data_IF_106333169514
#
_entry.id   IF_106333169514
#
_cell.length_a   1.000
_cell.length_b   1.000
_cell.length_c   1.000
_cell.angle_alpha   90.00
_cell.angle_beta   90.00
_cell.angle_gamma   90.00
#
_symmetry.space_group_name_H-M   'P 1'
#
loop_
_entity.id
_entity.type
_entity.pdbx_description
1 polymer ?
#
# COMPACT_ATOMS: atom_id res chain seq x y z
N UNK A 1 12.12 29.90 14.10
CA UNK A 1 13.63 29.43 14.26
C UNK A 1 14.23 29.13 12.67
N UNK A 2 15.70 29.59 12.72
CA UNK A 2 16.05 30.24 11.70
C UNK A 2 16.31 28.42 10.95
N UNK A 3 16.02 27.98 9.29
CA UNK A 3 16.70 27.72 8.72
C UNK A 3 18.41 27.33 8.77
N UNK A 4 18.93 26.13 8.43
CA UNK A 4 20.19 26.13 8.40
C UNK A 4 20.64 24.94 7.30
N UNK A 5 19.33 24.43 6.69
CA UNK A 5 19.47 23.68 5.47
C UNK A 5 20.01 24.27 4.29
N UNK A 6 20.64 24.06 3.08
CA UNK A 6 20.56 24.65 2.20
C UNK A 6 19.04 24.65 1.39
N UNK A 7 18.50 25.93 0.53
CA UNK A 7 17.51 26.02 -0.50
C UNK A 7 16.94 24.72 -1.02
N UNK A 8 18.42 23.99 -1.89
CA UNK A 8 18.59 22.87 -2.84
C UNK A 8 17.91 21.42 -1.86
N UNK A 9 17.92 21.42 -0.35
CA UNK A 9 17.36 20.34 0.14
C UNK A 9 16.44 20.29 0.33
N UNK A 10 15.00 21.55 -0.42
CA UNK A 10 14.01 21.48 -0.17
C UNK A 10 12.87 20.92 0.99
N UNK A 11 13.72 20.73 1.81
CA UNK A 11 13.02 20.92 3.36
C UNK A 11 13.74 22.05 4.48
N UNK A 12 12.90 22.20 5.47
CA UNK A 12 13.26 22.94 6.03
C UNK A 12 13.53 22.38 7.52
N UNK A 13 14.41 22.98 8.56
CA UNK A 13 14.64 22.58 9.80
C UNK A 13 13.45 22.30 10.56
N UNK A 14 12.44 23.29 10.37
CA UNK A 14 11.01 22.84 11.27
C UNK A 14 10.28 21.23 11.05
N UNK A 15 10.41 21.56 9.55
CA UNK A 15 9.64 20.11 9.09
C UNK A 15 10.77 19.11 9.24
N UNK A 16 11.60 18.97 9.34
CA UNK A 16 12.16 18.05 9.77
C UNK A 16 12.12 17.38 11.33
N UNK A 17 12.30 18.54 12.72
CA UNK A 17 11.67 18.59 14.09
C UNK A 17 10.26 17.98 13.66
N UNK A 18 9.50 18.35 13.08
CA UNK A 18 7.65 18.17 12.72
C UNK A 18 7.96 16.71 12.37
N UNK A 19 8.90 16.54 11.74
CA UNK A 19 8.67 14.76 11.25
C UNK A 19 9.63 14.24 12.47
N UNK A 20 10.73 14.07 12.99
CA UNK A 20 10.81 13.89 14.09
C UNK A 20 9.88 13.56 15.58
N UNK A 21 9.17 14.42 15.69
CA UNK A 21 7.95 14.72 16.28
C UNK A 21 6.98 13.76 16.23
N UNK A 22 6.51 13.49 15.15
CA UNK A 22 5.45 13.07 14.36
C UNK A 22 5.71 11.52 14.61
N UNK A 23 6.95 11.14 14.44
CA UNK A 23 7.37 9.78 14.52
C UNK A 23 7.47 9.53 16.34
N UNK A 24 8.08 10.35 17.16
CA UNK A 24 7.70 10.19 18.68
C UNK A 24 5.88 10.06 18.86
N UNK A 25 4.99 10.59 18.27
CA UNK A 25 3.90 10.78 18.70
C UNK A 25 3.07 9.54 17.59
N UNK A 26 3.89 8.55 16.60
CA UNK A 26 3.05 7.55 16.26
C UNK A 26 3.50 6.32 17.02
N UNK A 27 4.52 6.39 17.74
CA UNK A 27 4.63 5.61 18.57
C UNK A 27 3.59 5.26 19.09
N UNK A 28 2.99 5.31 20.56
CA UNK A 28 2.07 4.57 21.31
C UNK A 28 0.72 4.45 20.56
N UNK A 29 0.46 5.03 19.31
CA UNK A 29 -0.99 4.81 18.72
C UNK A 29 -0.28 3.48 17.90
N UNK A 30 0.42 3.14 17.70
CA UNK A 30 0.91 1.84 16.82
C UNK A 30 0.78 0.66 18.22
N UNK A 31 1.21 0.69 19.48
CA UNK A 31 1.33 -0.13 20.46
C UNK A 31 -0.58 -0.55 20.71
N UNK A 32 -1.66 0.09 20.07
CA UNK A 32 -3.03 -0.61 20.26
C UNK A 32 -2.87 -1.63 19.21
N UNK A 33 -3.76 -2.98 20.04
CA UNK A 33 -3.84 -4.20 18.80
C UNK A 33 -5.12 -3.82 17.97
N UNK A 34 -4.78 -4.39 16.46
CA UNK A 34 -5.50 -3.72 15.05
C UNK A 34 -6.71 -4.56 15.70
N UNK A 35 -7.36 -5.53 16.46
CA UNK A 35 -8.52 -6.04 16.65
C UNK A 35 -9.40 -4.81 17.44
N UNK A 36 -8.91 -3.99 18.33
CA UNK A 36 -9.13 -2.87 18.87
C UNK A 36 -9.17 -1.87 18.54
N UNK A 37 -8.46 -1.23 17.23
CA UNK A 37 -8.08 -0.02 16.78
C UNK A 37 -9.34 0.47 15.98
N UNK A 38 -10.35 -0.28 15.17
CA UNK A 38 -11.60 0.39 14.64
C UNK A 38 -12.05 1.73 15.22
N UNK A 39 -12.39 2.00 16.43
CA UNK A 39 -12.87 2.99 16.83
C UNK A 39 -12.39 4.17 16.98
N UNK A 40 -10.61 3.76 17.26
CA UNK A 40 -9.97 5.11 17.05
C UNK A 40 -9.66 5.52 15.81
N UNK A 41 -9.49 4.34 14.71
CA UNK A 41 -9.69 4.60 13.31
C UNK A 41 -10.66 5.46 12.78
N UNK A 42 -12.07 5.38 12.98
CA UNK A 42 -13.26 5.86 12.83
C UNK A 42 -13.06 7.04 13.36
N UNK A 43 -12.45 7.30 14.34
CA UNK A 43 -12.34 9.15 15.00
C UNK A 43 -11.38 9.91 14.87
N UNK A 44 -10.06 9.42 14.33
CA UNK A 44 -9.22 10.11 13.60
C UNK A 44 -9.67 10.55 12.01
N UNK A 45 -10.68 9.24 10.86
CA UNK A 45 -11.14 9.36 9.83
C UNK A 45 -11.88 10.77 9.67
N UNK A 46 -13.13 10.57 10.76
CA UNK A 46 -13.76 11.91 11.03
C UNK A 46 -13.64 13.29 11.30
N UNK A 47 -12.42 13.06 12.17
CA UNK A 47 -11.54 14.76 12.12
C UNK A 47 -11.15 14.68 11.34
N UNK A 48 -10.38 14.04 10.13
CA UNK A 48 -9.72 14.36 8.96
C UNK A 48 -10.62 14.95 8.17
N UNK A 49 -11.85 13.84 7.59
CA UNK A 49 -13.47 14.54 7.27
C UNK A 49 -13.25 15.84 7.30
N UNK A 50 -13.55 16.13 8.56
CA UNK A 50 -14.12 17.23 9.17
C UNK A 50 -12.82 18.63 8.98
N UNK A 51 -11.64 18.25 9.12
CA UNK A 51 -10.24 19.55 8.86
C UNK A 51 -10.67 19.85 7.57
N UNK A 52 -10.78 18.76 6.60
CA UNK A 52 -10.76 18.54 4.47
C UNK A 52 -11.73 19.35 4.14
N UNK A 53 -13.07 18.95 4.92
CA UNK A 53 -14.33 19.46 4.45
C UNK A 53 -14.42 21.09 5.26
N UNK A 54 -13.41 21.50 6.25
CA UNK A 54 -13.55 22.94 6.60
C UNK A 54 -12.17 23.54 6.04
N UNK A 55 -11.45 22.97 5.29
CA UNK A 55 -10.67 24.01 4.35
C UNK A 55 -11.05 24.31 3.49
N UNK A 56 -12.12 22.94 2.75
CA UNK A 56 -12.45 23.47 1.27
C UNK A 56 -13.65 24.51 1.60
N UNK A 57 -14.64 24.38 2.31
CA UNK A 57 -15.51 25.29 2.83
C UNK A 57 -14.78 26.79 2.85
N UNK A 58 -13.63 26.89 3.40
CA UNK A 58 -13.08 28.49 4.24
C UNK A 58 -12.28 28.77 2.80
N UNK A 59 -11.73 28.08 1.56
CA UNK A 59 -11.47 28.21 0.85
C UNK A 59 -12.49 28.73 -0.17
N UNK A 60 -13.54 28.28 -0.89
CA UNK A 60 -14.64 28.39 -1.40
C UNK A 60 -15.51 30.22 -0.88
N UNK A 61 -15.17 29.74 0.34
CA UNK A 61 -16.20 31.57 1.03
C UNK A 61 -14.65 32.57 0.90
N UNK A 62 -13.90 32.30 0.59
CA UNK A 62 -12.91 33.24 0.51
C UNK A 62 -12.11 33.38 -1.26
N UNK A 63 -12.78 32.99 -1.79
CA UNK A 63 -12.56 32.85 -3.43
C UNK A 63 -14.25 33.50 -3.64
N UNK A 64 -14.85 33.77 -2.96
CA UNK A 64 -16.03 33.87 -3.36
C UNK A 64 -16.73 32.79 -4.21
N UNK A 65 -16.70 31.86 -4.35
CA UNK A 65 -17.08 31.04 -5.18
C UNK A 65 -16.43 29.65 -5.28
N UNK A 66 -16.22 28.86 -6.84
CA UNK A 66 -15.47 27.45 -6.30
C UNK A 66 -14.23 27.82 -7.32
N UNK A 67 -14.11 29.00 -7.53
CA UNK A 67 -12.45 29.57 -8.27
C UNK A 67 -13.13 29.34 -9.71
N UNK A 68 -11.86 29.71 -10.74
CA UNK A 68 -12.19 29.91 -12.32
C UNK A 68 -11.52 28.36 -12.77
N UNK A 69 -10.92 27.70 -12.42
CA UNK A 69 -10.39 26.46 -12.76
C UNK A 69 -11.62 25.41 -13.41
N UNK A 70 -12.86 25.67 -12.64
CA UNK A 70 -13.91 24.74 -12.97
C UNK A 70 -14.61 25.43 -14.20
N UNK A 71 -14.86 26.21 -14.09
CA UNK A 71 -15.14 26.97 -16.02
C UNK A 71 -14.03 27.09 -16.94
N UNK A 72 -12.67 26.68 -17.26
CA UNK A 72 -12.17 27.06 -17.66
C UNK A 72 -12.04 25.70 -18.62
N UNK A 73 -11.79 25.89 -20.42
CA UNK A 73 -12.02 24.95 -20.96
C UNK A 73 -11.03 23.41 -20.86
N UNK A 74 -10.67 22.56 -21.67
CA UNK A 74 -10.10 21.94 -21.37
C UNK A 74 -9.01 22.63 -22.30
N UNK A 75 -7.68 22.56 -22.45
CA UNK A 75 -6.32 22.62 -23.05
C UNK A 75 -6.07 21.59 -24.00
N UNK A 76 -6.65 20.24 -23.65
CA UNK A 76 -6.67 19.36 -24.71
C UNK A 76 -7.48 20.12 -25.66
N UNK A 77 -6.48 20.16 -27.51
CA UNK A 77 -7.95 20.41 -28.47
C UNK A 77 -8.40 19.15 -29.62
N UNK A 78 -7.20 18.15 -29.32
CA UNK A 78 -8.07 16.88 -30.38
C UNK A 78 -8.64 15.85 -29.69
N UNK A 79 -9.53 14.89 -30.04
CA UNK A 79 -10.75 13.88 -29.54
C UNK A 79 -9.40 13.02 -28.81
N UNK A 80 -8.53 12.44 -29.59
CA UNK A 80 -7.42 11.69 -29.38
C UNK A 80 -6.54 12.09 -27.75
N UNK A 81 -6.26 13.24 -28.13
CA UNK A 81 -5.58 13.59 -26.62
C UNK A 81 -6.61 14.15 -25.69
N UNK A 82 -7.79 13.95 -25.98
CA UNK A 82 -8.64 13.78 -25.05
C UNK A 82 -8.59 12.38 -24.30
N UNK A 83 -9.03 11.56 -25.24
CA UNK A 83 -8.87 9.96 -24.84
C UNK A 83 -8.11 9.44 -24.24
N UNK A 84 -6.87 9.85 -24.42
CA UNK A 84 -5.63 9.76 -24.20
C UNK A 84 -5.45 10.24 -22.29
N UNK A 85 -5.42 11.39 -22.52
CA UNK A 85 -5.68 12.46 -21.21
C UNK A 85 -6.90 11.25 -20.11
N UNK A 86 -8.12 11.17 -20.21
CA UNK A 86 -8.84 10.29 -19.80
C UNK A 86 -8.33 9.35 -19.02
N UNK A 87 -7.81 8.63 -19.80
CA UNK A 87 -6.90 6.70 -19.93
C UNK A 87 -5.95 7.40 -18.67
N UNK A 88 -5.14 8.27 -18.72
CA UNK A 88 -4.15 8.39 -17.86
C UNK A 88 -5.05 8.93 -16.54
N UNK A 89 -5.42 9.78 -16.05
CA UNK A 89 -6.26 10.14 -15.02
C UNK A 89 -6.69 8.41 -14.23
N UNK A 90 -7.88 7.76 -15.07
CA UNK A 90 -8.12 6.76 -14.84
C UNK A 90 -6.98 5.99 -14.24
N UNK A 91 -5.84 6.01 -14.73
CA UNK A 91 -4.50 4.94 -14.61
C UNK A 91 -3.92 5.05 -13.35
N UNK A 92 -3.43 6.73 -13.15
CA UNK A 92 -3.21 7.20 -11.95
C UNK A 92 -3.68 6.98 -10.55
N UNK A 93 -5.36 7.17 -10.90
CA UNK A 93 -6.03 6.46 -9.79
C UNK A 93 -6.41 4.83 -9.62
N UNK A 94 -6.02 4.66 -10.26
CA UNK A 94 -6.21 2.92 -10.03
C UNK A 94 -4.96 2.79 -9.53
N UNK A 95 -3.74 2.66 -10.43
CA UNK A 95 -2.27 2.84 -9.92
C UNK A 95 -2.20 3.39 -8.38
N UNK A 96 -2.40 4.37 -8.07
CA UNK A 96 -2.48 4.53 -6.62
C UNK A 96 -2.92 3.61 -5.59
N UNK A 97 -3.96 3.57 -5.88
CA UNK A 97 -5.13 2.25 -5.10
C UNK A 97 -4.52 0.72 -5.46
N UNK A 98 -3.63 0.12 -6.37
CA UNK A 98 -3.15 -0.75 -7.12
C UNK A 98 -2.14 -1.33 -5.90
N UNK A 99 -1.38 -0.18 -5.61
CA UNK A 99 -0.55 -0.47 -4.14
C UNK A 99 -1.13 -0.63 -3.11
N UNK A 100 -2.18 -0.55 -2.56
CA UNK A 100 -3.08 -0.91 -1.03
C UNK A 100 -4.03 -2.06 -1.80
N UNK A 101 -4.37 -2.56 -3.13
CA UNK A 101 -5.12 -3.25 -3.59
C UNK A 101 -4.31 -4.61 -4.62
N UNK A 102 -3.16 -4.40 -4.71
CA UNK A 102 -2.39 -5.66 -5.05
C UNK A 102 -2.02 -6.45 -3.92
N UNK A 103 -2.32 -6.09 -3.10
CA UNK A 103 -1.93 -6.40 -1.10
C UNK A 103 -3.47 -6.97 -0.60
N UNK A 104 -4.22 -6.75 -1.45
CA UNK A 104 -5.66 -7.00 -1.27
C UNK A 104 -5.90 -8.24 -1.79
N UNK A 105 -6.80 -9.09 -0.93
CA UNK A 105 -7.37 -10.63 -1.68
C UNK A 105 -8.73 -10.30 -2.29
N UNK A 106 -8.51 -9.89 -3.52
CA UNK A 106 -9.66 -10.23 -4.25
C UNK A 106 -9.95 -12.08 -4.16
N UNK A 107 -9.15 -12.26 -3.55
CA UNK A 107 -9.44 -13.64 -3.38
C UNK A 107 -9.26 -14.26 -2.11
N UNK A 108 -10.61 -14.39 -1.18
CA UNK A 108 -10.04 -15.36 -0.29
C UNK A 108 -11.85 -15.52 0.42
N UNK A 109 -12.26 -16.69 -0.28
CA UNK A 109 -13.53 -16.58 -0.15
C UNK A 109 -13.56 -18.03 1.21
N UNK A 110 -12.59 -18.37 1.88
CA UNK A 110 -12.80 -19.73 2.65
C UNK A 110 -11.27 -19.90 3.89
N UNK A 111 -10.89 -19.14 4.40
CA UNK A 111 -9.68 -19.29 6.08
C UNK A 111 -10.29 -18.89 6.93
N UNK A 112 -11.31 -19.93 8.10
CA UNK A 112 -11.41 -19.11 9.40
C UNK A 112 -10.62 -19.78 10.53
N UNK A 113 -9.62 -20.57 10.48
CA UNK A 113 -9.06 -20.94 11.73
C UNK A 113 -7.30 -20.64 11.90
N UNK A 114 -6.50 -19.34 11.10
CA UNK A 114 -5.36 -19.22 11.56
C UNK A 114 -5.33 -18.15 12.60
N UNK A 115 -5.49 -18.27 13.35
CA UNK A 115 -5.54 -17.66 14.08
C UNK A 115 -3.93 -17.47 14.95
N UNK A 116 -3.12 -16.61 14.22
CA UNK A 116 -1.67 -16.45 14.37
C UNK A 116 -1.40 -15.45 13.46
N UNK A 117 -1.68 -14.71 14.07
CA UNK A 117 -0.98 -13.07 14.18
C UNK A 117 0.22 -12.33 13.15
N UNK A 118 -0.03 -11.01 12.55
CA UNK A 118 1.01 -10.51 12.25
C UNK A 118 0.74 -10.64 10.38
N UNK A 119 1.08 -9.29 9.68
CA UNK A 119 1.09 -7.47 9.61
C UNK A 119 0.57 -6.97 8.68
N UNK A 120 -0.01 -6.16 8.03
CA UNK A 120 0.21 -4.77 7.27
C UNK A 120 0.13 -5.15 5.94
N UNK A 121 -0.98 -5.40 5.13
CA UNK A 121 -1.67 -5.09 3.62
C UNK A 121 -3.35 -5.08 3.86
N UNK A 122 -4.23 -4.71 2.72
CA UNK A 122 -5.35 -5.15 2.92
C UNK A 122 -5.62 -6.61 3.35
N UNK A 123 -4.74 -7.30 2.79
CA UNK A 123 -4.90 -9.17 3.17
C UNK A 123 -4.89 -9.50 4.53
N UNK A 124 -4.11 -8.25 5.37
CA UNK A 124 -4.13 -8.92 6.20
C UNK A 124 -5.02 -8.43 7.46
N UNK A 125 -5.88 -7.72 6.97
CA UNK A 125 -6.90 -6.94 7.85
C UNK A 125 -8.55 -7.83 7.06
N UNK A 126 -8.39 -8.34 6.13
CA UNK A 126 -9.42 -9.85 5.56
C UNK A 126 -9.45 -10.44 6.43
N UNK A 127 -7.80 -11.15 7.13
CA UNK A 127 -8.22 -12.41 7.85
C UNK A 127 -8.70 -12.22 9.10
N UNK A 128 -9.38 -10.92 9.28
CA UNK A 128 -10.17 -10.59 10.76
C UNK A 128 -11.71 -10.74 10.46
N UNK A 129 -12.25 -10.45 9.11
CA UNK A 129 -13.41 -10.71 8.72
C UNK A 129 -13.68 -11.71 8.95
N UNK A 130 -15.39 -11.80 9.16
CA UNK A 130 -16.59 -12.85 9.82
C UNK A 130 -16.69 -13.66 8.65
N UNK A 131 -17.21 -12.86 7.55
CA UNK A 131 -17.72 -13.43 6.71
C UNK A 131 -17.10 -12.76 4.99
N UNK A 132 -16.30 -13.36 4.24
CA UNK A 132 -16.03 -12.97 2.66
C UNK A 132 -16.51 -11.70 2.27
N UNK A 133 -17.97 -11.87 2.39
CA UNK A 133 -18.89 -10.57 1.90
C UNK A 133 -18.57 -9.71 2.51
N UNK A 134 -18.14 -9.36 3.99
CA UNK A 134 -17.88 -8.35 4.69
C UNK A 134 -16.93 -7.07 4.33
N UNK A 135 -15.60 -7.49 3.49
CA UNK A 135 -15.36 -6.80 2.59
C UNK A 135 -15.88 -6.08 1.70
N UNK A 136 -16.03 -6.57 1.18
CA UNK A 136 -17.05 -6.28 -0.22
C UNK A 136 -17.89 -4.94 0.13
N UNK A 137 -19.11 -4.38 0.65
CA UNK A 137 -19.64 -3.67 0.90
C UNK A 137 -18.78 -2.38 1.50
N UNK A 138 -17.54 -2.53 2.47
CA UNK A 138 -16.73 -1.23 2.91
C UNK A 138 -15.55 -1.18 2.13
N UNK A 139 -15.32 -2.18 0.77
CA UNK A 139 -14.21 -1.33 -0.10
C UNK A 139 -15.02 -0.69 -1.35
N UNK A 140 -16.34 -1.32 -2.01
CA UNK A 140 -17.21 -0.50 -2.51
C UNK A 140 -17.92 1.02 -2.44
N UNK A 141 -18.71 0.98 -1.11
CA UNK A 141 -18.94 2.36 -0.47
C UNK A 141 -17.46 3.64 -0.39
N UNK A 142 -16.08 2.82 0.30
CA UNK A 142 -15.23 3.38 0.27
C UNK A 142 -14.32 3.90 -1.00
N UNK A 143 -14.54 3.22 -1.74
CA UNK A 143 -13.70 3.42 -3.65
C UNK A 143 -14.83 4.38 -4.06
N UNK A 144 -16.09 3.97 -4.24
CA UNK A 144 -16.82 5.21 -5.46
C UNK A 144 -17.13 6.17 -4.52
N UNK A 145 -17.69 6.06 -3.51
CA UNK A 145 -18.21 7.68 -2.41
C UNK A 145 -16.90 8.50 -2.07
N UNK A 146 -16.80 7.88 -1.30
CA UNK A 146 -15.34 8.57 -0.31
C UNK A 146 -14.26 8.68 -1.46
N UNK A 147 -13.61 8.16 -2.55
CA UNK A 147 -12.90 8.18 -3.24
C UNK A 147 -13.17 9.22 -4.29
N UNK A 148 -14.53 9.51 -4.48
CA UNK A 148 -14.91 10.67 -5.49
C UNK A 148 -15.19 12.07 -4.86
N UNK A 149 -15.40 12.17 -3.50
CA UNK A 149 -15.72 13.22 -2.33
C UNK A 149 -14.17 14.13 -2.17
N UNK A 150 -13.86 12.81 -1.58
CA UNK A 150 -12.36 13.14 -1.20
C UNK A 150 -11.08 14.30 -2.66
N UNK A 151 -10.86 13.89 -3.81
CA UNK A 151 -10.14 14.58 -5.07
C UNK A 151 -11.20 15.91 -5.10
N UNK A 152 -12.83 15.58 -5.38
CA UNK A 152 -13.33 16.91 -5.43
C UNK A 152 -12.91 17.71 -4.36
N UNK A 153 -13.09 17.56 -3.07
CA UNK A 153 -12.40 18.76 -2.14
C UNK A 153 -11.51 18.96 -2.82
N UNK A 154 -10.21 18.62 -3.02
CA UNK A 154 -8.98 18.95 -3.32
C UNK A 154 -8.77 19.52 -4.65
N UNK A 155 -9.69 19.22 -5.73
CA UNK A 155 -9.97 20.16 -6.88
C UNK A 155 -10.73 21.51 -6.88
N UNK A 156 -11.41 21.57 -5.76
CA UNK A 156 -12.04 22.71 -5.21
C UNK A 156 -11.78 23.27 -4.96
N UNK A 157 -10.51 22.85 -3.59
CA UNK A 157 -9.73 24.21 -2.86
C UNK A 157 -8.90 24.52 -3.32
N UNK A 158 -8.05 23.73 -4.40
CA UNK A 158 -6.97 23.97 -5.27
C UNK A 158 -7.64 25.58 -6.49
N UNK A 159 -8.62 25.22 -7.26
CA UNK A 159 -9.39 26.21 -7.93
C UNK A 159 -9.53 27.35 -6.95
N UNK A 160 -10.01 27.25 -6.03
CA UNK A 160 -10.36 28.44 -5.31
C UNK A 160 -9.06 29.22 -4.53
N UNK A 161 -8.14 28.52 -4.33
CA UNK A 161 -6.73 29.16 -3.90
C UNK A 161 -6.14 30.10 -4.73
N UNK A 162 -6.00 29.20 -6.41
CA UNK A 162 -5.70 30.36 -7.58
C UNK A 162 -6.22 31.74 -7.19
N UNK A 163 -7.85 31.62 -6.90
CA UNK A 163 -8.56 33.12 -6.96
C UNK A 163 -7.99 33.99 -5.62
N UNK A 164 -7.48 32.86 -4.70
CA UNK A 164 -7.19 33.58 -3.74
C UNK A 164 -5.76 34.37 -3.38
N UNK A 165 -5.02 33.01 -3.95
CA UNK A 165 -3.68 33.56 -3.83
C UNK A 165 -2.58 33.23 -5.17
N UNK A 166 -3.28 33.35 -6.22
CA UNK A 166 -2.58 33.53 -7.87
C UNK A 166 -2.02 32.49 -8.23
N UNK A 167 -2.13 31.08 -6.98
CA UNK A 167 -1.73 29.50 -7.56
C UNK A 167 -2.53 28.31 -7.41
N UNK A 168 -2.00 27.50 -7.78
CA UNK A 168 -3.61 26.59 -7.30
C UNK A 168 -2.99 25.44 -6.40
N UNK A 169 -3.20 25.55 -5.16
CA UNK A 169 -2.43 25.10 -3.70
C UNK A 169 -2.98 23.54 -3.62
N UNK A 170 -2.04 22.25 -4.30
CA UNK A 170 -2.82 21.18 -4.02
C UNK A 170 -2.57 20.19 -2.89
N UNK A 171 -1.66 21.02 -2.11
CA UNK A 171 -0.83 20.66 -0.49
C UNK A 171 -1.57 20.90 0.26
N UNK A 172 -2.30 20.45 1.09
CA UNK A 172 -2.95 21.15 2.37
C UNK A 172 -2.57 21.68 3.48
N UNK A 173 -1.23 21.40 3.60
CA UNK A 173 -0.21 21.73 4.91
C UNK A 173 0.03 23.43 4.32
N UNK A 174 0.60 23.64 2.68
CA UNK A 174 0.85 24.41 2.44
C UNK A 174 0.01 25.65 2.70
N UNK A 175 -1.47 25.27 2.37
CA UNK A 175 -3.35 26.18 2.80
C UNK A 175 -2.61 26.54 3.92
N UNK A 176 -2.48 25.76 4.92
CA UNK A 176 -2.43 26.22 6.36
C UNK A 176 -1.29 27.19 7.00
N UNK A 177 -0.11 27.09 6.33
CA UNK A 177 0.64 27.81 6.36
C UNK A 177 0.41 29.35 5.69
N UNK A 178 0.06 29.53 4.45
CA UNK A 178 0.06 30.33 3.95
C UNK A 178 -1.55 31.23 4.57
N UNK A 179 -2.49 30.64 5.62
CA UNK A 179 -3.46 31.42 6.39
C UNK A 179 -2.32 31.80 7.74
N UNK A 180 -1.52 31.42 7.80
CA UNK A 180 -0.55 32.16 8.93
C UNK A 180 0.48 33.51 8.85
N UNK A 181 0.81 32.97 7.35
CA UNK A 181 1.55 33.97 6.64
C UNK A 181 0.31 35.44 6.34
N UNK A 182 -0.64 35.36 6.04
CA UNK A 182 -1.42 36.47 5.41
C UNK A 182 -1.63 36.99 6.56
N UNK A 183 -2.16 36.15 7.38
CA UNK A 183 -3.28 37.16 9.02
C UNK A 183 -2.56 36.19 10.33
N UNK A 184 -2.03 36.62 10.86
CA UNK A 184 -1.30 36.22 12.09
C UNK A 184 -2.48 36.40 13.37
N UNK A 185 -3.96 36.41 12.88
CA UNK A 185 -4.45 36.36 13.77
C UNK A 185 -4.95 35.62 15.04
N UNK A 186 -5.37 35.74 16.18
CA UNK A 186 -6.20 34.27 16.85
C UNK A 186 -6.80 33.69 16.28
N UNK A 187 -7.79 34.11 15.46
CA UNK A 187 -8.72 33.17 14.75
C UNK A 187 -7.85 32.53 13.41
N UNK A 188 -7.08 32.82 12.83
CA UNK A 188 -6.50 32.38 12.09
C UNK A 188 -5.33 30.68 12.27
N UNK A 189 -4.65 31.72 13.39
CA UNK A 189 -3.63 30.43 14.32
C UNK A 189 -4.67 29.25 14.93
N UNK A 190 -6.34 29.63 15.42
CA UNK A 190 -6.85 28.54 15.97
C UNK A 190 -7.33 27.94 15.16
N UNK A 191 -7.91 28.42 14.16
CA UNK A 191 -8.09 27.68 12.44
C UNK A 191 -6.88 26.68 12.29
N UNK A 192 -5.65 27.03 12.27
CA UNK A 192 -4.72 26.14 11.79
C UNK A 192 -4.07 24.99 12.93
N UNK A 193 -4.33 25.03 14.03
CA UNK A 193 -4.12 24.29 15.18
C UNK A 193 -5.45 23.25 14.68
N UNK A 194 -6.04 23.27 14.59
CA UNK A 194 -7.66 22.65 14.60
C UNK A 194 -7.53 21.67 13.42
N UNK A 195 -7.30 22.74 11.91
CA UNK A 195 -6.88 21.97 10.83
C UNK A 195 -5.81 20.90 10.43
N UNK A 196 -4.93 20.88 11.20
CA UNK A 196 -3.59 20.58 11.70
C UNK A 196 -3.61 19.31 12.56
N UNK A 197 -4.65 19.33 13.67
CA UNK A 197 -4.58 18.49 14.25
C UNK A 197 -5.53 17.53 13.46
N UNK A 198 -6.13 17.64 12.75
CA UNK A 198 -7.29 16.69 11.56
C UNK A 198 -6.48 16.76 10.41
N UNK A 199 -5.05 16.95 10.01
CA UNK A 199 -3.94 16.38 9.02
C UNK A 199 -3.36 15.94 9.85
N UNK A 200 -2.89 15.94 11.04
CA UNK A 200 -1.99 15.28 11.65
C UNK A 200 -2.13 13.52 12.13
N UNK A 201 -4.01 13.42 12.69
CA UNK A 201 -4.84 12.34 12.72
C UNK A 201 -4.80 11.47 11.53
N UNK A 202 -5.02 12.31 10.47
CA UNK A 202 -5.05 11.71 8.94
C UNK A 202 -3.77 10.62 8.61
N UNK A 203 -2.72 11.37 8.73
CA UNK A 203 -1.35 11.02 9.13
C UNK A 203 -0.93 9.60 9.75
N UNK A 204 -0.99 9.56 11.28
CA UNK A 204 -1.47 8.88 11.96
C UNK A 204 -2.08 7.62 11.53
N UNK A 205 -3.37 7.63 11.27
CA UNK A 205 -4.46 6.97 11.13
C UNK A 205 -3.77 5.84 9.45
N UNK A 206 -3.70 6.90 8.36
CA UNK A 206 -2.62 6.00 7.50
C UNK A 206 -1.43 5.44 7.92
N UNK A 207 -0.16 5.98 8.91
CA UNK A 207 0.99 5.39 9.28
C UNK A 207 0.94 4.43 10.20
N UNK A 208 -0.75 4.05 10.66
CA UNK A 208 -0.96 2.79 11.10
C UNK A 208 -1.35 1.96 10.31
N UNK A 209 -2.61 1.97 9.95
CA UNK A 209 -2.72 1.55 8.60
C UNK A 209 -1.86 0.60 8.05
N UNK A 210 -1.16 1.48 6.90
CA UNK A 210 -0.37 1.37 5.94
C UNK A 210 0.96 0.92 6.66
N UNK A 211 1.32 0.99 7.73
CA UNK A 211 2.96 0.52 8.07
C UNK A 211 3.03 -0.11 9.42
N UNK A 212 1.70 -0.12 9.84
CA UNK A 212 1.29 -1.45 11.43
C UNK A 212 -0.06 -1.64 11.70
N UNK A 213 -0.02 -3.38 12.03
CA UNK A 213 0.33 -3.05 13.63
C UNK A 213 0.74 -4.85 13.59
N UNK A 214 1.36 -5.00 14.71
CA UNK A 214 1.22 -6.32 15.20
C UNK A 214 0.93 -6.73 16.96
N UNK A 215 0.59 -7.72 17.47
CA UNK A 215 0.19 -7.83 18.60
C UNK A 215 1.52 -8.75 19.39
N UNK A 216 2.12 -8.26 20.66
CA UNK A 216 2.88 -8.59 20.88
C UNK A 216 2.41 -10.36 21.82
N UNK A 217 1.99 -11.42 20.99
CA UNK A 217 1.53 -12.55 21.52
C UNK A 217 2.82 -13.83 21.44
N UNK A 218 4.24 -13.39 21.37
CA UNK A 218 5.29 -14.01 21.78
C UNK A 218 6.42 -13.08 22.10
N UNK A 219 6.29 -12.52 22.60
CA UNK A 219 7.23 -11.71 23.16
C UNK A 219 7.96 -12.34 24.91
N UNK A 220 8.49 -13.49 25.22
CA UNK A 220 9.32 -12.94 26.65
C UNK A 220 8.63 -12.05 27.37
N UNK A 221 8.09 -11.60 28.57
CA UNK A 221 8.32 -11.16 29.70
C UNK A 221 9.12 -10.04 29.68
N UNK A 222 9.07 -9.02 29.44
CA UNK A 222 10.52 -8.20 29.69
C UNK A 222 10.58 -6.90 28.97
N UNK A 223 10.62 -7.36 27.39
CA UNK A 223 11.68 -5.93 26.56
C UNK A 223 10.46 -5.69 25.20
N UNK A 224 9.35 -4.69 25.89
CA UNK A 224 8.36 -4.61 24.42
C UNK A 224 8.97 -2.70 23.93
N UNK A 225 9.81 -2.83 23.02
CA UNK A 225 10.06 -1.38 22.85
C UNK A 225 10.27 -1.68 21.11
N UNK A 226 9.32 -1.00 20.30
CA UNK A 226 9.16 -0.54 19.20
C UNK A 226 10.03 -1.29 17.51
N UNK A 227 9.68 -1.27 16.49
CA UNK A 227 9.20 0.47 15.76
C UNK A 227 8.01 0.10 14.47
N UNK A 228 7.62 1.09 13.88
CA UNK A 228 6.98 1.79 12.58
C UNK A 228 7.29 1.05 11.23
N UNK A 229 6.78 0.35 10.57
CA UNK A 229 6.86 -0.70 9.10
C UNK A 229 7.32 -1.79 8.74
N UNK A 230 5.80 -2.27 9.49
CA UNK A 230 5.95 -3.65 9.97
C UNK A 230 5.91 -4.36 8.21
N UNK A 231 5.20 -3.53 6.92
CA UNK A 231 5.42 -4.59 6.33
C UNK A 231 6.51 -4.85 5.35
N UNK A 232 7.67 -3.54 5.54
CA UNK A 232 9.09 -3.63 4.96
C UNK A 232 9.53 -4.78 6.43
N UNK A 233 9.32 -5.06 7.54
CA UNK A 233 9.24 -5.63 8.43
C UNK A 233 9.41 -6.95 8.21
N UNK A 234 8.22 -7.33 7.80
CA UNK A 234 7.98 -8.79 7.31
C UNK A 234 8.41 -8.93 5.97
N UNK A 235 8.53 -8.49 5.13
CA UNK A 235 9.40 -8.31 3.75
C UNK A 235 10.79 -9.05 4.02
N UNK A 236 11.59 -8.27 5.25
CA UNK A 236 12.80 -8.59 5.17
C UNK A 236 12.71 -10.34 6.49
N UNK A 237 12.15 -10.34 7.29
CA UNK A 237 11.82 -11.49 8.24
C UNK A 237 11.51 -13.01 7.04
N UNK A 238 10.76 -12.56 6.38
CA UNK A 238 10.86 -13.61 5.46
C UNK A 238 11.95 -13.93 4.42
N UNK A 239 12.87 -13.09 3.83
CA UNK A 239 13.96 -12.99 3.08
C UNK A 239 15.07 -13.76 3.78
N UNK A 240 15.24 -13.19 4.97
CA UNK A 240 16.22 -12.96 6.15
C UNK A 240 15.75 -13.96 7.60
N UNK A 241 15.08 -14.73 7.50
CA UNK A 241 14.32 -15.14 8.56
C UNK A 241 15.32 -15.54 9.57
N UNK A 242 16.52 -16.12 9.41
CA UNK A 242 18.08 -16.06 10.51
C UNK A 242 18.49 -14.86 11.06
N UNK A 243 18.60 -13.92 10.39
CA UNK A 243 19.12 -12.38 10.88
C UNK A 243 18.33 -11.69 11.01
N UNK A 244 17.25 -11.34 10.63
CA UNK A 244 16.40 -9.88 10.62
C UNK A 244 14.94 -10.63 11.39
N UNK A 245 14.34 -10.36 12.46
CA UNK A 245 13.38 -10.48 13.14
C UNK A 245 12.74 -9.69 12.14
N UNK A 246 10.99 -9.25 12.32
CA UNK A 246 10.20 -8.10 12.18
C UNK A 246 10.57 -7.04 12.30
N UNK A 247 11.11 -6.26 13.93
CA UNK A 247 11.49 -5.57 14.61
C UNK A 247 12.93 -5.05 14.08
N UNK A 248 13.65 -5.75 13.93
CA UNK A 248 14.88 -5.15 13.08
C UNK A 248 14.70 -4.51 11.66
N UNK A 249 13.73 -5.59 11.12
CA UNK A 249 13.52 -5.09 10.13
C UNK A 249 12.57 -3.67 9.47
N UNK A 250 11.93 -3.85 10.59
CA UNK A 250 11.46 -2.04 10.77
C UNK A 250 12.25 -1.18 11.11
N UNK A 251 13.10 -1.20 12.10
CA UNK A 251 14.30 -0.29 11.86
C UNK A 251 14.80 0.19 11.05
N UNK A 252 15.30 -0.76 10.17
CA UNK A 252 16.24 -0.94 8.47
C UNK A 252 14.94 -0.47 7.48
N UNK A 253 13.82 -0.11 7.77
CA UNK A 253 12.91 0.40 7.05
C UNK A 253 12.83 1.59 6.99
N UNK A 254 12.67 2.17 8.44
CA UNK A 254 12.66 3.37 9.11
C UNK A 254 13.69 4.56 8.42
N UNK A 255 15.35 3.66 8.41
CA UNK A 255 16.50 4.57 8.19
C UNK A 255 16.32 4.33 6.58
N UNK A 256 16.00 3.30 5.75
CA UNK A 256 16.37 3.35 4.80
C UNK A 256 15.41 4.72 3.68
N UNK A 257 13.84 4.65 4.39
CA UNK A 257 12.76 5.54 4.74
C UNK A 257 13.24 6.51 4.62
N UNK A 258 14.02 7.25 5.16
CA UNK A 258 14.99 8.64 5.50
C UNK A 258 15.64 8.87 4.79
N UNK A 259 16.61 8.27 4.59
CA UNK A 259 17.46 8.51 3.31
C UNK A 259 16.93 8.27 1.98
N UNK A 260 15.82 7.85 1.53
CA UNK A 260 15.43 7.84 0.15
C UNK A 260 14.82 9.55 -0.17
N UNK A 261 15.18 10.31 1.13
CA UNK A 261 14.81 12.09 1.58
C UNK A 261 13.10 11.99 0.60
N UNK A 262 12.14 11.45 1.17
CA UNK A 262 10.57 11.34 0.80
C UNK A 262 10.23 12.62 0.50
N UNK A 263 10.64 14.10 0.86
CA UNK A 263 9.98 15.24 0.52
C UNK A 263 10.73 15.68 -0.64
N UNK A 264 11.45 15.40 -1.36
CA UNK A 264 11.39 15.52 -2.90
C UNK A 264 10.35 15.06 -3.90
N UNK A 265 9.56 14.05 -3.43
CA UNK A 265 8.56 13.30 -3.96
C UNK A 265 7.42 14.54 -3.98
N UNK A 266 7.45 15.46 -3.24
CA UNK A 266 6.54 16.68 -2.96
C UNK A 266 6.86 17.99 -3.17
N UNK A 267 8.56 17.93 -3.87
CA UNK A 267 8.75 19.18 -4.41
C UNK A 267 7.95 20.11 -5.29
N UNK A 268 7.90 18.93 -6.22
CA UNK A 268 6.52 19.46 -7.26
C UNK A 268 5.38 18.57 -7.35
N UNK A 269 4.04 19.27 -8.02
CA UNK A 269 2.82 18.41 -8.47
C UNK A 269 3.41 17.65 -9.51
N UNK A 270 3.96 18.11 -10.26
CA UNK A 270 4.30 16.81 -11.54
C UNK A 270 5.18 16.08 -11.26
N UNK A 271 6.05 16.35 -10.18
CA UNK A 271 7.26 15.15 -10.06
C UNK A 271 6.19 14.09 -9.01
N UNK A 272 5.41 14.77 -8.11
CA UNK A 272 4.48 13.91 -7.60
C UNK A 272 3.51 13.07 -8.44
N UNK A 273 2.91 13.57 -8.95
CA UNK A 273 2.22 12.72 -10.26
C UNK A 273 2.59 11.63 -10.99
N UNK A 274 4.02 11.82 -11.27
CA UNK A 274 4.53 11.35 -12.21
C UNK A 274 5.15 9.61 -11.03
N UNK A 275 5.61 9.82 -9.94
CA UNK A 275 6.20 8.79 -9.20
C UNK A 275 4.70 8.05 -9.06
N UNK A 276 3.87 9.07 -8.87
CA UNK A 276 2.36 7.97 -8.31
C UNK A 276 2.15 7.00 -9.84
N UNK A 277 2.04 7.73 -10.74
CA UNK A 277 2.06 6.88 -12.05
C UNK A 277 3.05 5.91 -12.32
N UNK A 278 4.18 5.87 -12.03
CA UNK A 278 5.20 4.74 -11.89
C UNK A 278 5.23 3.79 -11.05
N UNK A 279 4.63 4.20 -10.10
CA UNK A 279 4.36 2.58 -9.61
C UNK A 279 3.39 1.85 -10.26
N UNK A 280 2.15 2.59 -10.76
CA UNK A 280 1.23 1.71 -11.39
C UNK A 280 1.71 0.95 -12.52
N UNK A 281 2.29 1.53 -12.95
CA UNK A 281 3.34 0.60 -14.36
C UNK A 281 4.19 -0.80 -13.51
N UNK A 282 4.68 -0.77 -12.47
CA UNK A 282 5.68 -1.94 -11.99
C UNK A 282 4.54 -2.62 -11.22
N UNK A 283 2.97 -2.11 -11.02
CA UNK A 283 2.46 -3.11 -9.73
C UNK A 283 1.32 -3.52 -10.91
N UNK A 284 1.19 -3.16 -11.75
CA UNK A 284 0.04 -4.30 -12.69
C UNK A 284 0.59 -5.27 -13.08
N UNK A 285 1.73 -5.25 -13.53
CA UNK A 285 2.07 -6.85 -14.27
C UNK A 285 1.91 -7.91 -12.66
N UNK A 286 2.03 -7.47 -11.46
CA UNK A 286 2.54 -8.03 -10.22
C UNK A 286 0.95 -8.69 -10.22
N UNK A 287 0.09 -7.82 -10.24
CA UNK A 287 -1.55 -8.49 -10.53
C UNK A 287 -2.09 -9.59 -11.10
N UNK A 288 -1.40 -8.80 -12.44
CA UNK A 288 -1.80 -10.03 -13.42
C UNK A 288 -1.33 -11.57 -13.44
N UNK A 289 0.24 -11.27 -12.95
CA UNK A 289 0.72 -12.68 -12.44
C UNK A 289 -0.11 -13.37 -11.59
N UNK A 290 -0.42 -12.67 -10.95
CA UNK A 290 -0.82 -13.24 -9.49
C UNK A 290 -2.27 -13.73 -9.59
N UNK A 291 -3.29 -12.95 -10.23
CA UNK A 291 -4.46 -13.48 -10.73
C UNK A 291 -3.87 -14.88 -11.93
N UNK A 292 -3.59 -14.40 -13.06
CA UNK A 292 -2.92 -15.58 -13.43
C UNK A 292 -2.54 -17.06 -13.04
N UNK A 293 -1.24 -17.12 -12.21
CA UNK A 293 -0.80 -18.21 -11.70
C UNK A 293 -2.31 -18.99 -10.45
N UNK A 294 -3.47 -18.00 -9.91
CA UNK A 294 -4.06 -18.55 -8.52
C UNK A 294 -5.23 -19.13 -9.36
N UNK A 295 -6.14 -18.58 -10.41
CA UNK A 295 -7.14 -18.70 -10.54
C UNK A 295 -6.58 -19.49 -12.36
N UNK A 296 -6.14 -19.20 -12.99
CA UNK A 296 -5.88 -19.92 -13.99
C UNK A 296 -4.79 -21.02 -14.41
N UNK A 297 -3.54 -20.97 -13.34
CA UNK A 297 -2.77 -21.90 -13.50
C UNK A 297 -3.06 -23.15 -12.50
N UNK A 298 -3.57 -22.69 -11.09
CA UNK A 298 -3.23 -23.50 -9.67
C UNK A 298 -4.76 -23.56 -9.31
N UNK A 299 -5.76 -23.16 -10.71
CA UNK A 299 -7.11 -23.37 -9.77
C UNK A 299 -7.69 -23.51 -8.67
N UNK A 300 -6.54 -22.14 -7.89
CA UNK A 300 -6.96 -21.98 -6.18
C UNK A 300 -6.49 -23.06 -5.64
N UNK A 301 -5.64 -23.84 -5.79
CA UNK A 301 -5.07 -25.05 -4.92
C UNK A 301 -3.53 -24.76 -5.03
N UNK A 302 -3.52 -24.63 -3.83
CA UNK A 302 -1.80 -24.19 -2.84
C UNK A 302 -1.41 -25.10 -2.29
N UNK A 303 -0.59 -25.58 -2.39
CA UNK A 303 0.45 -26.36 -1.18
C UNK A 303 0.87 -25.70 -0.32
N UNK A 304 0.67 -25.10 1.03
CA UNK A 304 1.59 -24.09 1.86
C UNK A 304 2.31 -25.03 2.42
N UNK A 305 3.28 -25.97 2.63
CA UNK A 305 4.41 -26.67 3.54
C UNK A 305 5.44 -26.16 2.23
N UNK A 306 5.37 -26.11 1.14
CA UNK A 306 6.80 -26.28 0.02
C UNK A 306 6.49 -24.33 0.10
N UNK A 307 5.77 -23.93 0.76
CA UNK A 307 5.90 -22.20 0.76
C UNK A 307 6.95 -21.67 1.69
N UNK A 308 7.14 -22.34 2.88
CA UNK A 308 7.37 -22.24 4.04
C UNK A 308 9.07 -22.87 4.01
N UNK A 309 9.04 -23.32 3.20
CA UNK A 309 10.50 -24.14 3.31
C UNK A 309 11.44 -24.34 1.99
N UNK A 310 12.48 -23.61 2.07
CA UNK A 310 13.18 -23.63 0.74
C UNK A 310 14.29 -24.92 0.14
N UNK A 311 13.69 -25.80 0.46
CA UNK A 311 14.04 -27.15 0.12
C UNK A 311 13.82 -27.35 -1.53
N UNK A 312 15.67 -27.91 -1.97
CA UNK A 312 15.09 -28.21 -3.27
C UNK A 312 14.24 -29.04 -4.09
N UNK A 313 13.92 -29.63 -3.06
CA UNK A 313 12.20 -31.03 -3.53
C UNK A 313 10.88 -30.26 -3.92
N UNK A 314 11.06 -29.04 -3.27
CA UNK A 314 9.62 -28.07 -3.17
C UNK A 314 9.32 -27.50 -4.61
N UNK A 315 7.84 -27.72 -4.45
CA UNK A 315 7.32 -27.49 -5.69
C UNK A 315 7.94 -26.07 -6.81
N UNK A 316 7.42 -24.77 -5.50
CA UNK A 316 8.41 -23.56 -5.79
C UNK A 316 9.71 -22.69 -5.43
N UNK A 317 10.77 -24.38 -5.84
CA UNK A 317 12.23 -23.89 -5.54
C UNK A 317 12.46 -23.77 -7.15
N UNK A 318 11.71 -24.39 -8.04
CA UNK A 318 12.24 -24.23 -9.94
C UNK A 318 13.23 -24.41 -10.10
N UNK A 319 14.19 -23.46 -10.45
CA UNK A 319 15.62 -23.48 -10.84
C UNK A 319 16.12 -22.43 -9.58
N UNK A 320 16.86 -22.77 -8.74
CA UNK A 320 17.32 -22.62 -7.97
C UNK A 320 16.99 -21.51 -7.06
N UNK A 321 15.62 -21.52 -6.63
CA UNK A 321 15.08 -20.57 -6.12
C UNK A 321 14.20 -19.38 -7.26
N UNK A 322 14.49 -19.69 -8.62
CA UNK A 322 13.88 -19.29 -9.71
C UNK A 322 13.46 -19.33 -10.59
N UNK A 323 11.92 -18.42 -10.91
CA UNK A 323 11.20 -18.73 -11.58
C UNK A 323 11.54 -17.68 -12.88
N UNK A 324 11.70 -18.41 -13.61
CA UNK A 324 11.42 -16.99 -14.90
C UNK A 324 10.71 -16.72 -15.70
N UNK A 325 9.28 -18.29 -15.37
CA UNK A 325 7.69 -18.08 -16.13
C UNK A 325 6.88 -17.05 -15.24
N UNK A 326 7.74 -16.18 -13.95
CA UNK A 326 7.07 -15.25 -13.57
C UNK A 326 8.02 -13.48 -13.97
N UNK A 327 8.66 -14.07 -14.24
CA UNK A 327 9.61 -12.30 -14.30
C UNK A 327 9.39 -12.51 -16.23
N UNK A 328 9.60 -13.25 -17.02
CA UNK A 328 8.80 -13.38 -18.67
C UNK A 328 8.50 -12.15 -18.61
N UNK A 329 6.70 -12.57 -17.81
CA UNK A 329 5.69 -11.97 -17.77
C UNK A 329 5.52 -10.57 -17.29
N UNK A 330 6.39 -10.74 -16.45
CA UNK A 330 6.58 -9.16 -15.70
C UNK A 330 7.29 -8.22 -16.21
N UNK A 331 8.44 -8.43 -17.00
CA UNK A 331 9.26 -7.84 -18.16
C UNK A 331 8.46 -7.19 -19.24
N UNK A 332 7.80 -8.26 -19.68
CA UNK A 332 6.95 -7.38 -21.25
C UNK A 332 5.64 -6.96 -20.36
N UNK A 333 5.01 -6.91 -18.98
CA UNK A 333 4.12 -5.92 -19.22
C UNK A 333 4.63 -4.92 -18.45
N UNK A 334 5.91 -4.14 -18.13
CA UNK A 334 6.25 -2.55 -17.56
C UNK A 334 7.28 -2.36 -18.60
N UNK A 335 8.37 -2.91 -19.40
CA UNK A 335 9.25 -2.68 -20.19
C UNK A 335 8.55 -2.28 -21.23
N UNK A 336 7.79 -2.18 -22.09
CA UNK A 336 7.08 -1.46 -23.03
C UNK A 336 6.93 -0.03 -23.09
N UNK A 337 6.37 0.17 -21.43
CA UNK A 337 5.83 1.65 -20.72
C UNK A 337 7.00 2.70 -20.72
N UNK A 338 8.25 1.99 -20.82
CA UNK A 338 9.31 2.57 -20.14
C UNK A 338 9.59 3.88 -21.14
N UNK A 339 9.00 4.19 -22.47
CA UNK A 339 9.62 5.82 -23.02
C UNK A 339 8.29 6.19 -22.95
N UNK A 340 7.39 6.37 -22.92
CA UNK A 340 6.63 7.16 -21.90
C UNK A 340 6.69 7.69 -20.55
N UNK A 341 7.14 6.30 -19.52
CA UNK A 341 7.40 6.92 -18.61
C UNK A 341 8.53 8.19 -18.78
N UNK A 342 9.50 7.91 -19.65
CA UNK A 342 10.70 8.31 -19.61
C UNK A 342 10.53 9.98 -20.00
N UNK A 343 9.51 10.02 -21.02
CA UNK A 343 9.18 11.11 -21.48
C UNK A 343 8.03 12.34 -20.36
N UNK A 344 7.22 11.40 -19.56
CA UNK A 344 6.85 11.90 -18.50
C UNK A 344 7.56 12.66 -17.30
N UNK A 345 9.12 11.73 -17.23
CA UNK A 345 9.75 12.57 -16.15
C UNK A 345 10.53 13.84 -16.62
N UNK A 346 11.22 14.08 -17.91
CA UNK A 346 11.88 15.14 -18.02
C UNK A 346 11.32 14.83 -19.82
N UNK A 347 10.50 15.80 -19.94
CA UNK A 347 9.83 16.43 -21.52
C UNK A 347 11.29 16.44 -22.74
N UNK A 348 12.56 16.49 -22.21
CA UNK A 348 13.16 16.92 -23.38
C UNK A 348 13.54 15.70 -23.97
N UNK A 349 13.21 14.30 -23.63
CA UNK A 349 13.45 12.98 -24.05
C UNK A 349 12.20 13.08 -24.97
N UNK A 350 11.87 13.27 -26.25
CA UNK A 350 11.07 12.95 -27.65
C UNK A 350 10.99 11.11 -27.85
N UNK A 351 9.76 11.29 -27.32
CA UNK A 351 9.39 9.54 -27.80
C UNK A 351 8.51 9.98 -28.73
N UNK A 352 8.12 8.64 -29.44
CA UNK A 352 6.64 8.62 -30.35
C UNK A 352 5.23 8.15 -29.58
N UNK A 353 4.56 9.10 -30.53
CA UNK A 353 3.22 9.41 -29.84
C UNK A 353 2.46 8.00 -29.40
N UNK A 354 2.89 6.57 -30.13
CA UNK A 354 2.10 5.57 -29.85
C UNK A 354 2.87 4.88 -28.37
N UNK A 355 4.25 5.72 -28.17
CA UNK A 355 4.13 5.06 -27.11
C UNK A 355 4.31 6.00 -25.65
N UNK A 356 3.64 7.38 -25.48
CA UNK A 356 2.72 7.83 -24.70
C UNK A 356 1.54 7.63 -24.45
N UNK A 357 0.62 6.90 -25.69
CA UNK A 357 -0.23 6.15 -25.63
C UNK A 357 -0.37 5.35 -25.03
N UNK A 358 0.52 4.36 -25.20
CA UNK A 358 0.60 2.98 -24.67
C UNK A 358 1.41 3.42 -23.13
N UNK A 359 2.10 4.12 -22.16
CA UNK A 359 1.89 4.83 -21.10
C UNK A 359 0.91 5.00 -20.38
N UNK A 360 -0.28 5.95 -21.15
CA UNK A 360 -1.63 6.28 -20.45
C UNK A 360 -2.65 5.28 -20.50
N UNK A 361 -2.56 3.93 -21.38
CA UNK A 361 -3.16 2.90 -20.93
C UNK A 361 -1.96 1.79 -19.84
N UNK A 362 -1.38 2.10 -19.51
CA UNK A 362 0.11 1.13 -18.73
C UNK A 362 -0.58 0.58 -17.64
N UNK A 363 -1.76 0.73 -16.55
CA UNK A 363 -1.99 -0.13 -16.09
C UNK A 363 -2.93 -1.35 -16.80
N UNK A 364 -4.03 -1.17 -17.45
CA UNK A 364 -4.94 -2.08 -18.31
C UNK A 364 -3.53 -3.39 -19.12
N UNK A 365 -2.44 -2.25 -20.04
CA UNK A 365 -2.08 -2.62 -20.45
C UNK A 365 -1.08 -3.94 -19.80
N UNK A 366 -0.89 -3.38 -18.63
CA UNK A 366 0.40 -4.08 -17.77
C UNK A 366 -0.50 -5.46 -17.51
N UNK A 367 -1.32 -4.95 -16.60
CA UNK A 367 -2.20 -6.05 -15.76
C UNK A 367 -2.60 -7.22 -17.23
N UNK A 368 -3.39 -7.20 -18.15
CA UNK A 368 -3.76 -8.11 -18.89
C UNK A 368 -2.64 -8.55 -20.07
N UNK A 369 -1.65 -7.63 -20.13
CA UNK A 369 -0.41 -8.40 -21.20
C UNK A 369 0.62 -9.59 -20.13
N UNK A 370 0.80 -8.76 -18.99
CA UNK A 370 1.69 -9.96 -17.87
C UNK A 370 0.80 -11.40 -17.53
N UNK A 371 -1.11 -11.19 -17.52
CA UNK A 371 -1.90 -12.24 -17.17
C UNK A 371 -1.82 -12.98 -18.56
N UNK A 372 -1.98 -12.64 -19.31
CA UNK A 372 -1.82 -13.70 -20.72
C UNK A 372 -0.75 -14.07 -21.21
N UNK A 373 0.34 -13.40 -20.90
CA UNK A 373 1.43 -14.08 -21.22
C UNK A 373 1.82 -15.20 -20.16
N UNK A 374 1.77 -14.66 -18.92
CA UNK A 374 1.84 -15.96 -17.72
C UNK A 374 1.35 -17.10 -17.99
N UNK A 375 -0.32 -16.52 -18.61
CA UNK A 375 -1.10 -17.94 -18.45
C UNK A 375 -0.40 -18.68 -20.06
N UNK A 376 -0.13 -18.03 -20.98
CA UNK A 376 0.74 -18.82 -21.92
C UNK A 376 1.76 -19.39 -21.72
N UNK A 377 3.00 -19.11 -21.17
CA UNK A 377 3.99 -19.67 -20.59
C UNK A 377 3.72 -20.42 -19.88
N UNK A 378 3.41 -20.44 -18.73
CA UNK A 378 2.69 -21.44 -18.06
C UNK A 378 1.67 -22.97 -18.90
N UNK A 379 1.31 -22.72 -19.40
CA UNK A 379 0.56 -23.83 -20.90
C UNK A 379 1.33 -24.30 -21.38
N UNK A 380 2.05 -23.82 -22.00
CA UNK A 380 3.51 -24.52 -22.85
C UNK A 380 4.36 -24.70 -22.21
N UNK A 381 4.70 -24.61 -20.72
CA UNK A 381 5.72 -24.81 -20.22
C UNK A 381 5.08 -25.41 -18.71
N UNK A 382 4.48 -25.84 -18.32
CA UNK A 382 3.97 -26.64 -17.14
C UNK A 382 4.81 -26.57 -16.09
N UNK A 383 4.63 -25.74 -14.82
CA UNK A 383 5.31 -25.87 -13.93
C UNK A 383 5.29 -26.88 -13.15
N UNK A 384 6.19 -27.67 -11.66
CA UNK A 384 6.00 -28.87 -11.19
C UNK A 384 4.86 -28.52 -10.34
N UNK A 385 3.94 -30.11 -9.96
CA UNK A 385 3.25 -29.39 -8.30
C UNK A 385 1.85 -28.86 -9.28
N UNK A 386 1.53 -28.68 -10.38
CA UNK A 386 -0.11 -27.70 -10.63
C UNK A 386 -1.20 -28.96 -10.02
N UNK A 387 -1.83 -28.82 -9.04
CA UNK A 387 -2.74 -28.86 -8.37
C UNK A 387 -2.61 -29.43 -7.02
N UNK A 388 -1.01 -29.59 -6.76
CA UNK A 388 -0.91 -30.47 -5.48
C UNK A 388 -1.45 -29.95 -4.11
N UNK A 389 -1.88 -30.24 -3.11
CA UNK A 389 -2.16 -29.24 -2.02
C UNK A 389 -1.46 -30.37 -0.85
N UNK A 390 -1.58 -29.89 0.40
CA UNK A 390 -1.22 -30.62 1.46
C UNK A 390 -2.19 -31.41 1.65
N UNK A 391 -1.57 -32.75 2.47
CA UNK A 391 -2.36 -33.98 2.71
C UNK A 391 -3.23 -33.93 4.26
N UNK A 392 -2.56 -32.83 4.96
CA UNK A 392 -2.95 -32.62 6.41
C UNK A 392 -2.62 -31.18 6.19
N UNK A 393 -3.68 -30.96 7.36
CA UNK A 393 -3.93 -29.13 7.23
C UNK A 393 -2.98 -28.43 8.64
N UNK A 394 -1.31 -28.71 8.29
CA UNK A 394 -0.59 -28.38 9.38
C UNK A 394 -0.36 -27.31 9.91
N UNK A 395 -1.23 -26.10 9.24
CA UNK A 395 -0.90 -24.68 9.56
C UNK A 395 -2.61 -24.14 10.05
N UNK A 396 -3.59 -24.99 10.32
CA UNK A 396 -4.75 -25.44 10.62
C UNK A 396 -5.77 -24.48 9.90
N UNK A 397 -5.28 -23.82 8.30
CA UNK A 397 -5.61 -23.06 7.11
C UNK A 397 -7.35 -23.09 7.23
N UNK A 398 -8.22 -24.63 7.56
CA UNK A 398 -9.01 -25.01 6.87
C UNK A 398 -10.30 -24.81 8.23
N UNK A 399 -10.82 -24.63 7.92
CA UNK A 399 -12.95 -25.71 8.70
C UNK A 399 -12.83 -26.52 8.57
N UNK A 400 -13.43 -27.77 9.46
CA UNK A 400 -13.58 -28.69 9.07
C UNK A 400 -14.39 -29.51 8.14
N UNK A 401 -15.46 -28.54 7.48
CA UNK A 401 -16.65 -28.41 6.49
C UNK A 401 -15.46 -28.42 5.45
N UNK A 402 -14.74 -27.73 5.18
CA UNK A 402 -13.45 -27.04 3.78
C UNK A 402 -12.50 -28.09 3.69
N UNK A 403 -11.90 -28.72 4.67
CA UNK A 403 -10.77 -29.64 4.74
C UNK A 403 -11.34 -31.09 4.09
N UNK A 404 -12.59 -31.23 4.95
CA UNK A 404 -13.17 -32.38 3.97
C UNK A 404 -13.82 -32.08 2.00
N UNK A 405 -13.75 -30.95 2.32
CA UNK A 405 -14.22 -30.74 0.70
C UNK A 405 -13.09 -30.38 -0.29
N UNK A 406 -11.77 -30.05 0.52
CA UNK A 406 -10.66 -30.42 -0.49
C UNK A 406 -10.01 -31.56 -0.26
N UNK A 407 -10.31 -32.63 0.28
CA UNK A 407 -9.42 -33.80 0.60
C UNK A 407 -8.50 -33.79 2.04
N UNK A 408 -8.55 -32.67 2.66
CA UNK A 408 -6.93 -32.42 3.87
C UNK A 408 -7.82 -32.92 5.21
N UNK A 409 -6.72 -33.58 5.73
CA UNK A 409 -6.83 -33.97 7.13
C UNK A 409 -6.49 -32.90 8.11
N UNK A 410 -7.82 -32.55 8.98
CA UNK A 410 -7.69 -31.59 9.99
C UNK A 410 -6.94 -32.44 11.45
N UNK A 411 -7.11 -33.82 11.49
CA UNK A 411 -7.12 -34.41 12.91
C UNK A 411 -5.43 -34.69 13.37
N UNK A 412 -4.65 -34.26 12.21
CA UNK A 412 -3.37 -34.83 12.70
C UNK A 412 -2.09 -33.28 13.99
N UNK A 413 -3.04 -32.90 14.08
CA UNK A 413 -2.53 -31.70 14.65
C UNK A 413 -2.73 -31.14 16.41
N UNK A 414 -3.67 -32.37 17.39
CA UNK A 414 -4.33 -32.34 18.65
C UNK A 414 -3.17 -32.97 19.33
N UNK A 415 -2.40 -33.62 18.56
CA UNK A 415 -1.56 -34.94 19.50
C UNK A 415 0.05 -34.95 18.51
N UNK A 416 0.22 -34.38 17.64
CA UNK A 416 2.05 -34.17 17.22
C UNK A 416 1.95 -33.05 17.60
N UNK A 417 1.40 -31.46 17.44
CA UNK A 417 2.00 -30.36 17.73
C UNK A 417 2.46 -30.12 19.31
N UNK A 418 1.63 -31.16 20.21
CA UNK A 418 2.46 -31.19 21.48
C UNK A 418 3.63 -32.04 21.93
N UNK A 419 3.68 -32.67 20.98
CA UNK A 419 4.93 -33.74 21.16
C UNK A 419 6.08 -33.44 20.02
N UNK A 420 5.88 -32.45 19.21
CA UNK A 420 7.20 -31.86 18.51
C UNK A 420 7.15 -31.00 19.21
N UNK A 421 6.42 -29.68 19.46
CA UNK A 421 7.34 -28.95 20.98
C UNK A 421 7.69 -29.41 22.01
N UNK A 422 7.29 -30.13 22.56
CA UNK A 422 7.73 -31.29 23.51
C UNK A 422 9.34 -31.84 23.33
N UNK A 423 9.55 -32.33 21.94
CA UNK A 423 10.87 -32.71 21.05
C UNK A 423 11.86 -31.64 20.96
N UNK A 424 11.61 -30.65 21.00
CA UNK A 424 12.52 -29.25 20.76
C UNK A 424 12.46 -28.95 21.52
N UNK A 425 11.97 -28.58 22.66
CA UNK A 425 11.77 -28.02 24.00
C UNK A 425 12.77 -28.73 25.36
N UNK A 426 13.26 -30.31 25.02
CA UNK A 426 13.88 -31.25 24.96
C UNK A 426 15.60 -30.85 24.50
N UNK A 427 15.62 -31.10 23.22
CA UNK A 427 16.91 -30.84 22.22
C UNK A 427 17.51 -29.67 23.23
N UNK A 428 16.91 -28.59 22.96
CA UNK A 428 17.37 -27.03 23.30
C UNK A 428 18.04 -27.31 25.17
N UNK A 429 17.29 -27.72 25.85
CA UNK A 429 18.06 -28.23 27.23
C UNK A 429 18.57 -28.73 27.44
N UNK A 430 19.03 -30.04 26.43
CA UNK A 430 20.08 -30.52 26.50
C UNK A 430 21.60 -30.70 26.35
N UNK A 431 21.32 -29.47 25.41
CA UNK A 431 22.69 -29.22 24.63
C UNK A 431 23.21 -27.86 25.59
N UNK A 432 22.83 -27.43 27.10
CA UNK A 432 23.69 -26.56 27.88
C UNK A 432 23.38 -26.81 29.12
N UNK A 433 24.41 -28.15 29.51
CA UNK A 433 24.36 -28.82 30.49
C UNK A 433 26.69 -29.29 30.34
#
# INVERSE_FOLDING_TARGET
MSNTLPASAHVTTQQIIGWAIFNIISIPVLYRRPERSEKLMIGMNIMSFAALLGIMIWSLSHAHGAGDLIHQPSQLQTSDSLGFGIMQGITTVVGTLSIALSRSPFVYPYLKYVSDLDSASQMDFSRFARKPSDQVFGQWFTFIIIGSIMPLFGCLTSSATQAIYGEALWNPPTILAMWLQRDYSSTSRAAAVFAGIGLVSSQLALNVVDNGKSSPSQSVKGFSNYPVGYSVGMDLSGLLPKYINIRRGCYVGLILGMALCPWELLASATTFVSVISSFSIFMAPFCGIHISDYWFIRQRRLKLSDLYHARPEGIYFYTMGFNWRGVLPWLVGWVPLLPGFMHSINPAIKVSVGADHLYALGFPYGLLSSMAIHTLVNKCFPPPGIGEIDRDDTYGTFTVEEAAKLGVNKDSTEEDSDRSLRRESREVVETKV
#
